data_IF_337830506704
#
_entry.id   IF_337830506704
#
_cell.length_a   1.000
_cell.length_b   1.000
_cell.length_c   1.000
_cell.angle_alpha   90.00
_cell.angle_beta   90.00
_cell.angle_gamma   90.00
#
_symmetry.space_group_name_H-M   'P 1'
#
loop_
_entity.id
_entity.type
_entity.pdbx_description
1 polymer ?
#
# COMPACT_ATOMS: atom_id res chain seq x y z
N UNK A 1 -8.97 -30.60 11.87
CA UNK A 1 -7.66 -29.99 12.20
C UNK A 1 -8.02 -28.77 11.24
N UNK A 2 -8.09 -27.42 12.14
CA UNK A 2 -8.21 -26.11 11.58
C UNK A 2 -6.74 -25.72 11.04
N UNK A 3 -6.28 -25.69 9.87
CA UNK A 3 -4.85 -25.42 9.69
C UNK A 3 -5.12 -23.96 9.80
N UNK A 4 -4.54 -23.56 10.96
CA UNK A 4 -4.53 -21.64 10.94
C UNK A 4 -3.53 -21.45 10.20
N UNK A 5 -3.77 -20.82 9.20
CA UNK A 5 -2.55 -20.28 7.87
C UNK A 5 -2.34 -19.02 8.75
N UNK A 6 -1.35 -19.27 9.38
CA UNK A 6 -0.42 -18.46 10.36
C UNK A 6 -0.07 -17.49 8.80
N UNK A 7 -0.32 -16.13 9.38
CA UNK A 7 0.19 -15.09 8.23
C UNK A 7 1.55 -14.90 8.33
N UNK A 8 2.55 -14.70 7.27
CA UNK A 8 3.93 -14.50 7.53
C UNK A 8 3.63 -13.48 6.54
N UNK A 9 3.82 -12.68 7.93
CA UNK A 9 4.14 -11.12 7.09
C UNK A 9 5.29 -11.01 5.84
N UNK A 10 5.49 -10.10 5.01
CA UNK A 10 6.53 -10.40 4.04
C UNK A 10 7.58 -9.32 4.20
N UNK A 11 8.60 -9.87 3.65
CA UNK A 11 9.94 -8.91 4.47
C UNK A 11 10.25 -9.18 5.96
N UNK A 12 9.60 -9.97 6.57
CA UNK A 12 9.10 -9.59 8.16
C UNK A 12 10.39 -9.13 8.98
N UNK A 13 11.71 -9.76 9.05
CA UNK A 13 12.66 -9.56 9.49
C UNK A 13 13.43 -8.17 9.14
N UNK A 14 13.78 -8.41 7.72
CA UNK A 14 14.32 -7.10 7.23
C UNK A 14 13.47 -5.85 7.04
N UNK A 15 12.36 -5.63 7.34
CA UNK A 15 11.76 -4.36 7.56
C UNK A 15 11.87 -4.21 8.82
N UNK A 16 11.68 -5.44 10.05
CA UNK A 16 11.93 -4.71 10.97
C UNK A 16 13.13 -4.11 11.61
N UNK A 17 14.21 -4.84 10.98
CA UNK A 17 15.57 -4.73 11.13
C UNK A 17 16.04 -3.20 10.69
N UNK A 18 15.16 -2.92 9.49
CA UNK A 18 15.47 -1.74 9.12
C UNK A 18 15.12 -0.26 9.57
N UNK A 19 14.08 -0.54 10.68
CA UNK A 19 13.75 0.11 11.75
C UNK A 19 14.49 0.35 13.05
N UNK A 20 15.79 -0.29 12.72
CA UNK A 20 16.73 -0.03 14.05
C UNK A 20 15.97 0.01 15.14
N UNK A 21 15.17 -0.72 15.83
CA UNK A 21 14.27 -0.67 16.69
C UNK A 21 14.88 -0.24 18.24
N UNK A 22 14.30 0.85 18.79
CA UNK A 22 15.12 1.27 20.19
C UNK A 22 14.01 0.86 20.98
N UNK A 23 13.99 0.44 22.61
CA UNK A 23 13.34 -0.37 23.08
C UNK A 23 11.89 0.82 23.98
N UNK A 24 13.01 1.95 24.02
CA UNK A 24 11.95 3.05 24.80
C UNK A 24 11.81 4.29 23.24
N UNK A 25 11.66 3.56 22.46
CA UNK A 25 11.65 4.25 21.04
C UNK A 25 10.01 4.68 20.73
N UNK A 26 9.17 5.36 19.69
CA UNK A 26 7.98 5.24 19.36
C UNK A 26 7.91 5.36 17.82
N UNK A 27 7.31 4.17 17.54
CA UNK A 27 7.28 3.75 16.26
C UNK A 27 5.80 3.73 15.51
N UNK A 28 5.33 4.00 14.19
CA UNK A 28 4.05 3.80 13.52
C UNK A 28 4.50 2.69 12.73
N UNK A 29 3.19 1.90 12.61
CA UNK A 29 2.60 0.90 11.64
C UNK A 29 1.75 1.37 10.91
N UNK A 30 1.73 1.88 9.72
CA UNK A 30 0.97 2.47 9.43
C UNK A 30 0.04 1.54 8.50
N UNK A 31 0.55 0.82 8.60
CA UNK A 31 -0.83 -0.75 7.83
C UNK A 31 -1.15 -1.86 8.55
N UNK A 32 -1.51 -2.26 9.54
CA UNK A 32 -1.55 -2.71 10.79
C UNK A 32 -2.18 -3.96 10.10
N UNK A 33 -3.11 -4.16 9.65
CA UNK A 33 -3.69 -5.55 8.53
C UNK A 33 -3.97 -6.50 9.71
N UNK A 34 -3.01 -7.48 9.82
CA UNK A 34 -3.33 -8.57 10.81
C UNK A 34 -2.44 -8.41 12.31
N UNK A 35 -1.34 -7.51 11.86
CA UNK A 35 -0.55 -6.98 13.58
C UNK A 35 0.35 -7.83 13.39
N UNK A 36 1.05 -8.43 12.32
CA UNK A 36 2.34 -9.38 12.03
C UNK A 36 3.57 -8.42 12.52
N UNK A 37 3.84 -7.68 11.84
CA UNK A 37 4.53 -6.36 11.87
C UNK A 37 4.56 -5.16 13.60
N UNK A 38 3.33 -5.10 13.92
CA UNK A 38 2.61 -4.36 15.01
C UNK A 38 3.55 -5.56 16.21
N UNK A 39 3.59 -6.82 16.34
CA UNK A 39 3.31 -7.48 17.36
C UNK A 39 4.85 -8.14 17.69
N UNK A 40 6.15 -7.67 16.12
CA UNK A 40 7.37 -7.81 16.44
C UNK A 40 7.95 -6.78 17.11
N UNK A 41 7.15 -5.71 16.67
CA UNK A 41 7.54 -4.26 17.29
C UNK A 41 7.52 -4.13 18.47
N UNK A 42 6.15 -4.22 18.90
CA UNK A 42 5.96 -4.28 20.25
C UNK A 42 6.88 -5.82 21.16
N UNK A 43 7.14 -6.52 20.78
CA UNK A 43 8.43 -7.36 21.65
C UNK A 43 9.50 -6.78 21.77
N UNK A 44 9.92 -6.41 20.78
CA UNK A 44 11.60 -5.41 20.64
C UNK A 44 11.06 -3.97 21.27
N UNK A 45 10.25 -3.65 21.70
CA UNK A 45 10.24 -2.54 22.57
C UNK A 45 10.39 -2.57 24.21
N UNK A 46 10.66 -1.92 24.74
CA UNK A 46 10.69 -1.72 26.52
C UNK A 46 9.56 -1.18 26.67
N UNK A 47 9.87 -1.17 28.37
CA UNK A 47 8.50 -0.41 29.17
C UNK A 47 7.97 1.48 28.80
N UNK A 48 8.58 2.03 28.00
CA UNK A 48 8.72 3.14 27.51
C UNK A 48 8.85 3.31 25.84
N UNK A 49 8.25 2.24 25.45
CA UNK A 49 8.39 2.28 24.19
C UNK A 49 7.02 2.44 23.95
N UNK A 50 6.53 2.94 22.49
CA UNK A 50 5.19 3.46 22.32
C UNK A 50 5.36 2.39 20.46
N UNK A 51 4.06 2.29 20.16
CA UNK A 51 3.97 1.99 18.99
C UNK A 51 2.29 2.07 18.65
N UNK A 52 2.11 2.85 17.75
CA UNK A 52 0.77 3.56 17.13
C UNK A 52 0.78 3.13 15.90
N UNK A 53 -0.55 1.86 15.75
CA UNK A 53 -0.92 0.97 14.66
C UNK A 53 -2.13 2.02 13.94
N UNK A 54 -2.52 1.96 12.61
CA UNK A 54 -3.26 2.79 11.63
C UNK A 54 -3.42 1.71 10.71
N UNK A 55 -5.24 1.56 10.82
CA UNK A 55 -5.63 0.49 9.79
C UNK A 55 -7.07 1.47 9.23
N UNK A 56 -7.24 1.52 7.81
CA UNK A 56 -8.41 1.73 7.45
C UNK A 56 -10.02 0.70 7.20
N UNK A 57 -9.43 -0.32 7.47
CA UNK A 57 -10.01 -2.24 7.29
C UNK A 57 -10.70 -1.84 8.81
N UNK A 58 -12.24 -2.11 8.87
CA UNK A 58 -13.02 -2.41 10.73
C UNK A 58 -12.40 -3.80 10.56
N UNK A 59 -12.20 -4.63 9.96
CA UNK A 59 -11.53 -5.79 10.89
C UNK A 59 -10.37 -6.16 11.17
N UNK A 60 -9.71 -4.96 10.64
CA UNK A 60 -8.36 -5.15 11.11
C UNK A 60 -8.21 -4.26 12.52
N UNK A 61 -9.20 -3.27 12.29
CA UNK A 61 -9.15 -2.85 13.58
C UNK A 61 -9.78 -3.45 14.83
N UNK A 62 -10.64 -4.28 14.52
CA UNK A 62 -11.74 -5.29 15.46
C UNK A 62 -10.36 -6.13 15.76
N UNK A 63 -9.39 -7.07 15.17
CA UNK A 63 -7.98 -7.50 14.95
C UNK A 63 -7.35 -6.85 15.98
N UNK A 64 -7.08 -5.84 16.12
CA UNK A 64 -5.85 -5.22 16.94
C UNK A 64 -6.12 -4.50 18.19
N UNK A 65 -7.50 -4.35 18.42
CA UNK A 65 -8.14 -4.36 20.13
C UNK A 65 -8.39 -5.23 20.76
N UNK A 66 -7.16 -6.67 20.02
CA UNK A 66 -7.28 -7.70 21.13
C UNK A 66 -5.92 -7.92 21.77
N UNK A 67 -5.05 -6.90 21.20
CA UNK A 67 -3.60 -6.81 21.54
C UNK A 67 -4.30 -5.80 22.65
N UNK A 68 -3.65 -6.75 24.22
CA UNK A 68 -4.15 -5.86 25.67
C UNK A 68 -2.40 -5.38 25.75
N UNK A 69 -2.19 -4.43 25.83
CA UNK A 69 -0.31 -3.71 25.30
C UNK A 69 -0.94 -2.66 25.69
N UNK A 70 -0.61 -1.79 27.30
CA UNK A 70 -0.79 -0.48 27.21
C UNK A 70 0.41 0.15 26.73
N UNK A 71 0.94 0.36 26.22
CA UNK A 71 2.29 0.84 25.03
C UNK A 71 1.61 1.15 23.42
N UNK A 72 0.55 0.09 23.06
CA UNK A 72 -0.21 -0.50 22.11
C UNK A 72 -1.53 0.86 21.39
N UNK A 73 -1.49 1.25 20.75
CA UNK A 73 -2.55 2.11 20.30
C UNK A 73 -2.79 2.23 18.90
N UNK A 74 -3.96 1.75 18.23
CA UNK A 74 -4.69 1.63 17.19
C UNK A 74 -5.95 2.64 17.10
N UNK A 75 -5.39 3.10 15.25
CA UNK A 75 -6.13 4.40 15.07
C UNK A 75 -6.76 3.80 13.90
N UNK A 76 -8.13 4.15 13.53
CA UNK A 76 -9.08 3.67 12.54
C UNK A 76 -8.99 4.75 11.54
N UNK A 77 -8.76 4.66 10.44
CA UNK A 77 -8.20 5.73 9.60
C UNK A 77 -7.58 5.40 8.25
N UNK A 78 -7.52 6.59 7.32
CA UNK A 78 -6.65 5.98 6.20
C UNK A 78 -5.26 6.27 6.75
N UNK A 79 -3.80 5.54 6.09
CA UNK A 79 -2.88 5.97 6.38
C UNK A 79 -1.98 7.08 5.87
N UNK A 80 -2.93 8.33 5.27
CA UNK A 80 -2.74 9.48 4.58
C UNK A 80 -2.83 10.54 5.41
N UNK A 81 -3.74 9.96 6.51
CA UNK A 81 -4.23 11.22 7.98
C UNK A 81 -3.14 10.60 8.78
N UNK A 82 -1.85 10.30 8.60
CA UNK A 82 -0.63 9.98 9.14
C UNK A 82 -0.20 11.15 10.16
N UNK A 83 0.03 12.53 9.59
CA UNK A 83 0.49 13.60 10.21
C UNK A 83 -0.59 14.13 10.82
N UNK A 84 -1.67 14.15 11.24
CA UNK A 84 -2.93 14.85 11.30
C UNK A 84 -2.60 13.99 12.99
N UNK A 85 -2.63 12.97 13.06
CA UNK A 85 -2.96 11.58 13.94
C UNK A 85 -1.38 12.23 15.15
N UNK A 86 -0.26 12.21 14.19
CA UNK A 86 0.87 12.42 14.80
C UNK A 86 0.57 14.18 15.12
N UNK A 87 0.44 14.59 15.10
CA UNK A 87 -0.35 15.85 15.61
C UNK A 87 -0.95 16.20 16.68
N UNK A 88 -2.05 14.74 16.43
CA UNK A 88 -3.40 14.67 17.60
C UNK A 88 -2.55 14.11 19.00
N UNK A 89 -1.83 13.23 18.37
CA UNK A 89 -0.90 12.36 19.91
C UNK A 89 0.17 12.77 20.16
N UNK A 90 0.68 14.36 19.72
CA UNK A 90 2.19 15.25 19.91
C UNK A 90 3.53 14.28 19.97
N UNK A 91 3.26 13.62 18.40
CA UNK A 91 4.01 12.68 17.43
C UNK A 91 5.48 13.69 16.95
N UNK A 92 4.82 14.42 16.38
CA UNK A 92 5.33 15.42 15.33
C UNK A 92 7.17 15.36 15.94
N UNK A 93 7.84 15.16 15.17
CA UNK A 93 9.63 15.04 15.12
C UNK A 93 9.91 14.17 16.56
N UNK A 94 9.08 12.87 16.82
CA UNK A 94 9.61 12.72 17.83
C UNK A 94 9.55 10.89 17.52
N UNK A 95 8.70 10.63 16.24
CA UNK A 95 8.24 8.94 15.95
C UNK A 95 10.18 8.22 15.27
N UNK A 96 10.52 7.68 16.05
CA UNK A 96 12.01 6.72 15.71
C UNK A 96 11.91 6.12 14.33
N UNK A 97 10.60 5.80 14.06
CA UNK A 97 10.42 4.58 12.83
C UNK A 97 9.00 4.88 12.56
N UNK A 98 8.74 4.79 11.11
CA UNK A 98 7.54 4.57 10.50
C UNK A 98 7.59 3.12 9.49
N UNK A 99 6.76 1.97 9.55
CA UNK A 99 6.58 1.10 8.55
C UNK A 99 5.56 1.50 7.74
N UNK A 100 5.11 1.00 6.20
CA UNK A 100 4.34 0.70 5.39
C UNK A 100 4.47 -0.60 4.64
N UNK A 101 3.27 -1.44 5.01
CA UNK A 101 3.41 -2.50 4.08
C UNK A 101 2.35 -2.68 3.10
N UNK A 102 2.39 -2.03 1.93
CA UNK A 102 1.07 -1.56 0.97
C UNK A 102 0.69 -2.98 0.31
N UNK A 103 -0.44 -1.87 0.02
CA UNK A 103 -1.52 -3.29 -0.15
C UNK A 103 -2.74 -3.69 0.31
N UNK A 104 -3.06 -5.05 -0.21
CA UNK A 104 -3.96 -5.43 0.83
C UNK A 104 -3.65 -6.44 1.45
N UNK A 105 -4.55 -6.34 2.20
CA UNK A 105 -3.84 -7.34 3.53
C UNK A 105 -4.39 -8.83 2.73
N UNK A 106 -3.83 -10.44 3.27
CA UNK A 106 -4.06 -11.09 3.04
C UNK A 106 -5.80 -11.90 3.22
N UNK A 107 -6.47 -11.34 4.41
CA UNK A 107 -7.58 -11.68 4.62
C UNK A 107 -9.19 -11.29 3.53
N UNK A 108 -8.00 -9.64 2.99
CA UNK A 108 -8.91 -9.07 1.99
C UNK A 108 -8.91 -10.26 0.72
N UNK A 109 -8.17 -10.51 0.20
CA UNK A 109 -7.65 -11.68 -0.93
C UNK A 109 -8.48 -12.48 -0.41
N UNK A 110 -8.36 -13.27 0.94
CA UNK A 110 -9.20 -14.79 1.32
C UNK A 110 -10.13 -15.36 1.19
N UNK A 111 -10.91 -13.42 2.20
CA UNK A 111 -12.68 -13.61 2.01
C UNK A 111 -13.31 -13.45 0.61
N UNK A 112 -13.86 -14.07 -0.01
CA UNK A 112 -14.33 -13.67 -1.27
C UNK A 112 -15.48 -12.76 -0.84
N UNK A 113 -16.07 -12.38 0.03
CA UNK A 113 -17.19 -11.48 0.10
C UNK A 113 -16.28 -9.80 0.27
N UNK A 114 -15.23 -9.56 0.17
CA UNK A 114 -14.62 -8.45 0.03
C UNK A 114 -14.38 -8.27 -1.54
N UNK A 115 -14.63 -9.33 -2.57
CA UNK A 115 -14.14 -8.97 -3.55
C UNK A 115 -13.00 -8.68 -4.52
N UNK A 116 -11.89 -8.90 -3.71
CA UNK A 116 -10.85 -8.41 -4.34
C UNK A 116 -10.07 -9.26 -5.07
N UNK A 117 -10.52 -10.56 -4.98
CA UNK A 117 -9.81 -11.64 -5.82
C UNK A 117 -10.95 -12.69 -6.98
N UNK A 118 -10.85 -12.46 -8.13
CA UNK A 118 -11.84 -13.35 -8.88
C UNK A 118 -11.53 -14.51 -9.16
N UNK A 119 -10.48 -15.55 -8.62
CA UNK A 119 -10.60 -17.01 -8.05
C UNK A 119 -11.35 -17.38 -7.15
N UNK A 120 -12.10 -16.76 -6.08
CA UNK A 120 -13.18 -16.74 -5.37
C UNK A 120 -14.21 -15.32 -5.80
N UNK A 121 -15.58 -16.13 -6.29
CA UNK A 121 -16.66 -15.43 -6.66
C UNK A 121 -17.33 -14.68 -5.58
N UNK A 122 -17.24 -13.47 -5.42
CA UNK A 122 -17.70 -12.65 -4.52
C UNK A 122 -18.52 -11.63 -5.29
N UNK A 123 -18.91 -10.49 -4.39
CA UNK A 123 -19.52 -9.45 -4.33
C UNK A 123 -18.15 -8.44 -5.44
N UNK A 124 -18.74 -7.46 -6.29
CA UNK A 124 -17.99 -6.59 -6.97
C UNK A 124 -17.71 -4.99 -5.83
N UNK A 125 -16.89 -5.02 -5.11
CA UNK A 125 -16.86 -4.47 -4.23
C UNK A 125 -15.27 -3.71 -4.17
N UNK A 126 -14.53 -4.55 -3.73
CA UNK A 126 -12.87 -4.43 -3.95
C UNK A 126 -12.55 -2.87 -2.98
N UNK A 127 -13.70 -2.40 -2.15
CA UNK A 127 -13.04 -1.48 -1.22
C UNK A 127 -12.20 -1.75 0.48
N UNK A 128 -11.32 -1.21 0.80
CA UNK A 128 -11.03 -1.88 1.54
C UNK A 128 -11.33 -1.16 3.15
N UNK A 129 -12.03 -0.36 2.96
CA UNK A 129 -13.62 0.33 3.80
C UNK A 129 -14.35 0.16 3.40
N UNK A 130 -14.82 -0.97 3.41
CA UNK A 130 -16.46 -1.00 2.93
C UNK A 130 -17.47 0.03 3.91
N UNK A 131 -17.48 0.91 4.58
CA UNK A 131 -18.01 1.74 5.31
C UNK A 131 -18.19 3.36 4.81
N UNK A 132 -17.59 3.27 3.77
CA UNK A 132 -17.13 4.36 3.28
C UNK A 132 -17.17 4.05 1.43
N UNK A 133 -17.15 5.73 0.52
CA UNK A 133 -16.57 5.35 -0.16
C UNK A 133 -17.42 4.20 -1.43
N UNK A 134 -17.18 4.31 -2.82
CA UNK A 134 -18.58 3.62 -3.87
C UNK A 134 -17.79 2.00 -4.41
N UNK A 135 -18.23 0.86 -4.15
CA UNK A 135 -17.91 -0.26 -4.79
C UNK A 135 -17.74 -0.52 -6.50
N UNK A 136 -16.52 -1.68 -6.53
CA UNK A 136 -16.64 -1.06 -8.34
C UNK A 136 -17.94 -1.16 -9.17
N UNK A 137 -18.56 -2.25 -8.62
CA UNK A 137 -19.92 -2.58 -9.34
C UNK A 137 -20.92 -1.43 -9.86
N UNK A 138 -20.54 -0.21 -8.65
CA UNK A 138 -21.53 0.80 -8.64
C UNK A 138 -20.15 1.85 -9.72
N UNK A 139 -19.26 1.88 -9.60
CA UNK A 139 -18.42 2.72 -10.64
C UNK A 139 -18.46 2.65 -11.74
N UNK A 140 -18.64 0.90 -11.94
CA UNK A 140 -18.90 1.01 -13.46
C UNK A 140 -20.36 1.16 -14.14
N UNK A 141 -21.08 1.11 -13.36
CA UNK A 141 -22.45 1.94 -13.99
C UNK A 141 -22.77 3.19 -14.35
N UNK A 142 -21.45 4.13 -13.77
CA UNK A 142 -21.59 5.32 -14.27
C UNK A 142 -20.57 5.84 -14.97
N UNK A 143 -19.34 5.57 -14.82
CA UNK A 143 -18.07 6.00 -15.83
C UNK A 143 -18.14 5.46 -17.27
N UNK A 144 -17.64 6.59 -17.62
CA UNK A 144 -17.36 6.14 -19.07
C UNK A 144 -16.74 5.86 -19.69
N UNK A 145 -16.77 5.17 -20.89
CA UNK A 145 -15.28 5.02 -21.96
C UNK A 145 -14.21 5.31 -21.68
N UNK A 146 -13.96 6.42 -21.54
CA UNK A 146 -12.42 7.03 -21.10
C UNK A 146 -11.80 6.53 -19.86
N UNK A 147 -12.57 6.87 -19.01
CA UNK A 147 -12.78 6.91 -17.41
C UNK A 147 -12.05 5.37 -17.33
N UNK A 148 -13.08 4.86 -17.86
CA UNK A 148 -12.71 3.17 -17.73
C UNK A 148 -11.20 2.57 -18.09
N UNK A 149 -10.57 3.26 -19.59
CA UNK A 149 -10.40 2.97 -20.47
C UNK A 149 -8.52 3.43 -19.71
N UNK A 150 -8.61 4.80 -19.07
CA UNK A 150 -7.66 5.48 -18.12
C UNK A 150 -7.02 4.43 -17.12
N UNK A 151 -8.26 4.31 -15.79
CA UNK A 151 -8.17 3.02 -15.13
C UNK A 151 -7.54 2.27 -14.95
N UNK A 152 -7.85 1.49 -16.29
CA UNK A 152 -7.15 0.06 -16.88
C UNK A 152 -5.71 0.43 -17.11
N UNK A 153 -5.43 1.40 -18.12
CA UNK A 153 -4.23 1.99 -18.74
C UNK A 153 -3.35 2.21 -17.91
N UNK A 154 -3.57 3.02 -16.65
CA UNK A 154 -2.74 3.38 -15.97
C UNK A 154 -1.93 3.18 -14.74
N UNK A 155 -2.65 2.67 -13.89
CA UNK A 155 -2.77 1.54 -12.77
C UNK A 155 -3.11 0.30 -13.32
N UNK A 156 -3.66 -0.34 -14.04
CA UNK A 156 -3.29 -1.96 -14.73
C UNK A 156 -1.70 -1.67 -15.63
N UNK A 157 -1.42 -0.88 -16.19
CA UNK A 157 0.03 -1.08 -17.10
C UNK A 157 -0.89 -1.57 -18.25
N UNK A 158 -1.84 -2.15 -18.52
CA UNK A 158 -2.77 -2.64 -19.99
C UNK A 158 -2.59 -2.09 -21.08
N UNK A 159 -2.18 -2.60 -22.10
CA UNK A 159 -2.71 -2.25 -23.56
C UNK A 159 -3.37 -2.71 -24.17
N UNK A 160 -4.11 -2.97 -23.78
CA UNK A 160 -5.99 -3.35 -24.42
C UNK A 160 -6.70 -3.26 -23.33
N UNK A 161 -6.56 -2.33 -22.46
CA UNK A 161 -7.57 -1.39 -21.48
C UNK A 161 -8.84 -0.82 -22.31
N UNK A 162 -8.41 0.02 -23.20
CA UNK A 162 -9.57 0.62 -24.22
C UNK A 162 -10.47 -0.50 -24.87
N UNK A 163 -9.91 -1.26 -25.17
CA UNK A 163 -10.89 -2.81 -25.70
C UNK A 163 -11.51 -3.92 -24.65
N UNK A 164 -10.85 -3.60 -23.33
CA UNK A 164 -11.58 -3.99 -22.68
C UNK A 164 -12.60 -3.21 -21.33
N UNK A 165 -12.17 -2.17 -21.67
CA UNK A 165 -13.19 -0.67 -20.96
C UNK A 165 -14.55 -0.69 -22.16
N UNK A 166 -14.43 -1.00 -23.67
CA UNK A 166 -15.57 -1.24 -24.56
C UNK A 166 -16.45 -2.18 -24.11
N UNK A 167 -16.02 -3.46 -24.12
CA UNK A 167 -16.81 -4.93 -23.59
C UNK A 167 -17.49 -3.96 -22.61
N UNK A 168 -16.67 -4.17 -21.62
CA UNK A 168 -17.60 -3.42 -20.37
C UNK A 168 -18.93 -2.59 -20.39
N UNK A 169 -18.89 -1.11 -21.13
CA UNK A 169 -19.85 -0.34 -21.63
C UNK A 169 -20.65 -0.79 -22.16
N UNK A 170 -20.20 -1.91 -23.22
CA UNK A 170 -21.18 -2.79 -24.28
C UNK A 170 -21.79 -3.75 -23.26
N UNK A 171 -21.29 -4.55 -22.40
CA UNK A 171 -22.07 -5.08 -21.69
C UNK A 171 -23.42 -4.37 -20.23
N UNK A 172 -22.96 -3.45 -20.19
CA UNK A 172 -23.82 -2.33 -19.21
C UNK A 172 -24.91 -2.02 -19.93
N UNK A 173 -24.62 -1.06 -21.08
CA UNK A 173 -25.63 -0.56 -22.31
C UNK A 173 -26.46 -1.74 -22.90
N UNK A 174 -26.40 -3.22 -23.15
CA UNK A 174 -27.61 -3.93 -23.37
C UNK A 174 -28.53 -4.18 -22.28
N UNK A 175 -29.95 -3.90 -22.76
CA UNK A 175 -30.96 -3.72 -22.05
C UNK A 175 -31.14 -5.63 -21.47
N UNK A 176 -30.65 -6.54 -21.81
CA UNK A 176 -30.77 -8.35 -21.86
C UNK A 176 -30.02 -8.39 -21.18
N UNK A 177 -29.04 -8.09 -20.44
CA UNK A 177 -27.67 -8.27 -19.98
C UNK A 177 -28.28 -7.46 -18.41
N UNK A 178 -27.85 -8.56 -17.37
CA UNK A 178 -27.91 -8.01 -15.65
C UNK A 178 -26.61 -7.55 -15.65
N UNK A 179 -26.33 -6.17 -14.48
CA UNK A 179 -25.48 -5.57 -14.00
C UNK A 179 -24.21 -6.04 -13.57
N UNK A 180 -23.11 -5.63 -14.02
CA UNK A 180 -21.90 -6.68 -13.04
C UNK A 180 -21.92 -6.63 -12.07
N UNK A 181 -22.18 -6.78 -10.79
CA UNK A 181 -22.45 -7.37 -9.51
C UNK A 181 -21.14 -8.54 -9.05
N UNK A 182 -20.81 -9.37 -9.26
CA UNK A 182 -20.12 -10.20 -8.89
C UNK A 182 -18.57 -10.43 -9.94
N UNK A 183 -17.66 -10.44 -9.17
CA UNK A 183 -16.24 -10.65 -9.76
C UNK A 183 -15.87 -11.89 -10.56
N UNK A 184 -16.31 -13.15 -10.83
CA UNK A 184 -16.49 -13.86 -11.90
C UNK A 184 -16.99 -13.46 -13.34
N UNK A 185 -18.38 -12.69 -12.66
CA UNK A 185 -19.04 -11.84 -14.08
C UNK A 185 -17.97 -11.21 -14.74
N UNK A 186 -17.20 -10.03 -14.36
CA UNK A 186 -16.49 -9.19 -14.82
C UNK A 186 -14.97 -9.91 -15.11
N UNK A 187 -14.82 -10.81 -14.08
CA UNK A 187 -13.38 -11.61 -14.67
C UNK A 187 -13.33 -12.30 -16.25
N UNK A 188 -14.76 -13.16 -16.58
CA UNK A 188 -14.99 -13.89 -17.72
C UNK A 188 -15.39 -12.72 -18.87
N UNK A 189 -15.71 -11.84 -18.33
CA UNK A 189 -15.85 -10.62 -19.78
C UNK A 189 -14.74 -9.73 -20.13
N UNK A 190 -14.05 -9.89 -19.24
CA UNK A 190 -12.46 -9.26 -18.84
C UNK A 190 -11.69 -10.13 -20.28
N UNK A 191 -12.11 -11.56 -19.82
CA UNK A 191 -11.11 -12.67 -20.72
C UNK A 191 -11.93 -12.99 -22.03
N UNK A 192 -13.21 -12.79 -22.19
CA UNK A 192 -13.52 -13.07 -23.53
C UNK A 192 -13.12 -11.67 -24.39
N UNK A 193 -12.92 -10.68 -23.64
CA UNK A 193 -12.08 -9.26 -24.45
C UNK A 193 -11.02 -9.52 -24.89
N UNK A 194 -10.19 -9.47 -23.85
CA UNK A 194 -8.96 -9.77 -23.57
C UNK A 194 -8.37 -10.79 -25.07
N UNK A 195 -7.06 -10.38 -25.54
CA UNK A 195 -6.69 -11.63 -26.81
C UNK A 195 -5.93 -12.56 -26.00
N UNK A 196 -6.08 -13.79 -26.70
CA UNK A 196 -5.54 -15.06 -26.39
C UNK A 196 -3.81 -14.65 -26.68
N UNK A 197 -3.13 -14.26 -25.35
CA UNK A 197 -2.09 -14.51 -25.53
C UNK A 197 -1.00 -15.95 -24.90
N UNK A 198 -0.74 -16.67 -25.60
CA UNK A 198 0.02 -17.97 -25.29
C UNK A 198 1.26 -17.68 -24.51
N UNK A 199 1.98 -16.77 -24.85
CA UNK A 199 3.00 -15.85 -23.88
C UNK A 199 2.71 -15.49 -22.21
N UNK A 200 1.70 -15.09 -22.10
CA UNK A 200 1.40 -14.51 -20.58
C UNK A 200 0.59 -15.45 -19.80
N UNK A 201 1.66 -15.83 -19.01
CA UNK A 201 1.65 -16.87 -17.20
C UNK A 201 0.09 -16.10 -16.48
N UNK A 202 -0.24 -15.01 -16.54
CA UNK A 202 -1.64 -14.23 -15.45
C UNK A 202 -2.84 -14.09 -16.43
N UNK A 203 -3.56 -14.34 -15.51
CA UNK A 203 -4.99 -14.12 -15.82
C UNK A 203 -5.08 -12.80 -16.77
N UNK A 204 -6.03 -12.67 -17.78
CA UNK A 204 -5.96 -11.41 -18.26
C UNK A 204 -6.89 -10.24 -17.50
N UNK A 205 -7.26 -10.82 -16.50
CA UNK A 205 -8.59 -9.87 -15.74
C UNK A 205 -7.35 -9.67 -14.44
N UNK A 206 -6.28 -10.32 -14.00
CA UNK A 206 -5.47 -9.57 -12.82
C UNK A 206 -5.25 -8.42 -13.15
N UNK A 207 -4.78 -7.65 -14.61
CA UNK A 207 -4.48 -6.24 -14.01
C UNK A 207 -5.38 -5.13 -13.95
N UNK A 208 -6.47 -5.32 -15.01
CA UNK A 208 -8.18 -4.76 -14.94
C UNK A 208 -8.81 -4.65 -13.19
N UNK A 209 -8.55 -5.77 -12.47
CA UNK A 209 -8.79 -5.98 -11.00
C UNK A 209 -7.26 -4.99 -10.04
N UNK A 210 -6.74 -5.66 -10.01
CA UNK A 210 -5.41 -4.48 -9.91
C UNK A 210 -5.61 -2.98 -10.33
N UNK A 211 -5.99 -2.42 -11.36
CA UNK A 211 -6.25 -0.89 -11.90
C UNK A 211 -7.83 -0.53 -10.97
N UNK A 212 -8.89 -1.12 -10.93
CA UNK A 212 -10.28 -1.12 -9.99
C UNK A 212 -10.05 -0.84 -8.75
N UNK A 213 -9.04 -1.82 -8.46
CA UNK A 213 -8.44 -1.67 -6.58
C UNK A 213 -7.90 -0.20 -6.41
N UNK A 214 -6.84 -0.12 -7.38
CA UNK A 214 -6.38 1.06 -6.84
C UNK A 214 -6.93 2.69 -6.89
N UNK A 215 -7.95 2.00 -8.21
CA UNK A 215 -8.64 3.75 -8.52
C UNK A 215 -9.60 3.86 -6.81
N UNK A 216 -10.31 2.26 -6.68
CA UNK A 216 -11.51 2.38 -5.91
C UNK A 216 -11.36 3.48 -4.45
N UNK A 217 -9.58 2.57 -4.03
CA UNK A 217 -9.04 3.06 -2.93
C UNK A 217 -8.16 4.23 -2.80
N UNK A 218 -7.60 4.53 -3.80
CA UNK A 218 -6.91 5.98 -3.98
C UNK A 218 -5.76 5.51 -3.52
N UNK A 219 -5.40 4.28 -3.72
CA UNK A 219 -3.87 3.77 -3.60
C UNK A 219 -2.38 4.83 -3.46
N UNK A 220 -2.39 4.97 -4.42
CA UNK A 220 -1.45 6.16 -5.11
C UNK A 220 -1.58 7.24 -4.47
N UNK A 221 -2.96 8.19 -3.75
CA UNK A 221 -2.49 9.49 -3.71
C UNK A 221 -2.31 8.95 -2.24
N UNK A 222 -3.00 8.20 -1.64
CA UNK A 222 -2.77 7.75 -0.21
C UNK A 222 -1.23 7.25 0.33
N UNK A 223 -0.66 6.75 -0.45
CA UNK A 223 0.52 5.98 -0.77
C UNK A 223 1.63 7.81 -0.65
N UNK A 224 1.34 8.76 -1.80
CA UNK A 224 2.11 10.17 -1.66
C UNK A 224 1.98 10.67 -0.09
N UNK A 225 0.62 11.10 0.29
CA UNK A 225 0.49 11.93 1.23
C UNK A 225 0.59 11.19 2.58
N UNK A 226 0.93 9.64 2.81
CA UNK A 226 1.50 8.98 3.72
C UNK A 226 3.02 9.02 3.59
N UNK A 227 3.86 9.19 2.72
CA UNK A 227 5.08 9.42 3.00
C UNK A 227 5.58 10.54 2.86
N UNK A 228 4.94 11.80 2.75
CA UNK A 228 5.29 12.78 2.98
C UNK A 228 5.32 13.46 4.43
N UNK A 229 3.54 12.48 5.05
CA UNK A 229 3.21 12.64 6.45
C UNK A 229 4.29 12.09 7.38
N UNK A 230 4.64 10.98 6.80
CA UNK A 230 5.69 9.79 7.35
C UNK A 230 7.27 10.85 7.69
N UNK A 231 7.86 11.54 6.56
CA UNK A 231 8.95 12.55 6.40
C UNK A 231 8.95 13.50 7.64
N UNK A 232 7.78 14.28 7.65
CA UNK A 232 7.32 15.41 8.48
C UNK A 232 7.64 15.46 10.17
N UNK A 233 6.93 13.36 10.64
CA UNK A 233 6.67 13.37 11.81
C UNK A 233 7.83 12.56 12.30
N UNK A 234 8.94 12.34 11.33
CA UNK A 234 10.02 11.79 11.72
C UNK A 234 11.09 12.14 12.77
N UNK A 235 11.43 11.78 13.99
CA UNK A 235 12.37 12.69 14.42
C UNK A 235 13.87 12.39 13.93
N UNK A 236 15.18 12.96 14.16
CA UNK A 236 16.79 12.66 13.51
C UNK A 236 16.46 11.40 13.85
N UNK A 237 17.17 11.03 12.67
CA UNK A 237 17.95 9.08 12.58
C UNK A 237 16.93 8.25 13.11
N UNK A 238 15.25 8.98 12.62
CA UNK A 238 13.97 8.31 12.48
C UNK A 238 14.21 7.28 11.28
N UNK A 239 13.67 6.05 11.28
CA UNK A 239 13.35 5.32 9.77
C UNK A 239 12.25 5.26 9.19
N UNK A 240 11.96 5.55 7.46
CA UNK A 240 10.78 4.86 7.15
C UNK A 240 11.56 3.62 6.35
N UNK A 241 10.48 2.47 6.91
CA UNK A 241 10.70 1.11 5.76
C UNK A 241 9.73 1.08 5.76
N UNK A 242 9.38 0.80 3.84
CA UNK A 242 8.43 0.87 3.24
C UNK A 242 8.05 -0.48 2.10
N UNK A 243 7.38 -1.07 2.52
CA UNK A 243 7.22 -2.34 1.70
C UNK A 243 6.25 -1.96 0.35
N UNK A 244 6.47 -2.47 -1.17
CA UNK A 244 5.42 -2.18 -2.11
C UNK A 244 5.60 -3.64 -2.42
N UNK A 245 4.36 -3.81 -3.11
CA UNK A 245 4.01 -5.44 -4.01
C UNK A 245 3.74 -4.98 -5.47
N UNK A 246 3.57 -4.03 -6.05
CA UNK A 246 3.83 -3.77 -7.30
C UNK A 246 4.65 -2.69 -8.12
N UNK A 247 4.88 -2.27 -9.45
CA UNK A 247 6.05 -1.59 -10.01
C UNK A 247 5.08 -0.23 -9.84
N UNK A 248 4.55 0.10 -9.11
CA UNK A 248 3.56 1.34 -9.41
C UNK A 248 4.05 1.83 -7.73
N UNK A 249 3.52 1.24 -7.13
CA UNK A 249 4.20 1.59 -5.31
C UNK A 249 5.54 1.86 -5.56
N UNK A 250 6.19 0.70 -5.87
CA UNK A 250 7.87 0.54 -5.67
C UNK A 250 8.47 1.93 -6.56
N UNK A 251 8.45 2.54 -7.82
CA UNK A 251 8.45 4.04 -8.12
C UNK A 251 8.14 4.55 -7.74
N UNK A 252 6.63 4.50 -7.21
CA UNK A 252 6.54 6.05 -6.25
C UNK A 252 7.38 6.28 -4.79
N UNK A 253 7.78 5.04 -4.05
CA UNK A 253 8.57 5.29 -2.84
C UNK A 253 10.26 5.48 -3.36
N UNK A 254 10.62 4.91 -4.86
CA UNK A 254 11.88 5.08 -5.38
C UNK A 254 12.33 6.73 -5.40
N UNK A 255 11.46 6.92 -6.18
CA UNK A 255 11.19 8.51 -6.51
C UNK A 255 10.93 9.31 -5.32
N UNK A 256 10.04 9.28 -4.42
CA UNK A 256 10.22 9.93 -3.06
C UNK A 256 11.56 10.19 -2.28
N UNK A 257 12.01 8.75 -1.88
CA UNK A 257 13.22 8.68 -1.56
C UNK A 257 14.08 9.33 -2.26
N UNK A 258 14.56 9.21 -3.45
CA UNK A 258 15.70 9.53 -4.32
C UNK A 258 15.12 11.36 -3.99
N UNK A 259 13.80 11.94 -4.35
CA UNK A 259 13.91 13.20 -4.01
C UNK A 259 14.24 14.19 -3.13
N UNK A 260 13.76 13.30 -1.91
CA UNK A 260 13.82 13.93 -0.30
C UNK A 260 15.36 13.71 0.22
N UNK A 261 15.94 13.13 -0.53
CA UNK A 261 17.62 12.33 -0.36
C UNK A 261 18.41 13.60 -1.19
N UNK A 262 17.92 14.11 -2.46
CA UNK A 262 18.71 15.17 -3.00
C UNK A 262 18.24 16.96 -2.14
N UNK A 263 19.39 17.34 -1.80
CA UNK A 263 19.28 18.43 -1.12
C UNK A 263 19.26 19.70 -2.20
N UNK A 264 18.47 20.91 -1.36
CA UNK A 264 18.56 22.14 -2.85
C UNK A 264 19.17 21.95 -4.47
N UNK A 265 18.11 21.86 -5.50
CA UNK A 265 18.49 22.07 -6.69
C UNK A 265 18.97 23.47 -6.84
N UNK A 266 20.67 23.67 -6.69
CA UNK A 266 21.53 24.64 -7.23
C UNK A 266 21.41 25.40 -8.59
N UNK A 267 20.64 26.36 -9.08
CA UNK A 267 20.56 26.35 -10.50
C UNK A 267 22.66 26.17 -11.35
N UNK A 268 22.32 25.93 -12.24
CA UNK A 268 24.23 25.69 -12.55
C UNK A 268 24.61 27.09 -13.19
N UNK A 269 25.71 27.85 -13.14
CA UNK A 269 25.99 28.94 -12.93
C UNK A 269 25.97 30.01 -11.95
N UNK A 270 25.32 29.86 -10.37
CA UNK A 270 25.41 30.61 -9.22
C UNK A 270 26.50 29.98 -8.41
N UNK A 271 27.58 31.48 -8.34
CA UNK A 271 28.59 31.08 -7.09
C UNK A 271 27.86 31.11 -5.37
N UNK A 272 27.44 30.14 -4.99
CA UNK A 272 26.69 30.05 -3.58
C UNK A 272 27.98 29.11 -2.95
N UNK A 273 27.81 29.89 -1.57
CA UNK A 273 28.54 29.10 -0.55
C UNK A 273 28.03 28.56 0.21
N UNK A 274 29.17 27.32 0.89
CA UNK A 274 28.24 26.03 1.45
C UNK A 274 26.97 26.34 2.41
N UNK A 275 27.18 27.76 3.58
CA UNK A 275 26.12 28.36 4.47
C UNK A 275 24.96 29.07 3.63
N UNK A 276 25.28 29.56 2.08
CA UNK A 276 24.08 29.84 1.20
C UNK A 276 23.59 28.84 0.82
N UNK A 277 23.56 27.35 0.08
CA UNK A 277 22.93 26.47 0.12
C UNK A 277 22.40 25.32 1.13
N UNK A 278 23.11 25.85 2.03
CA UNK A 278 22.56 25.01 3.29
C UNK A 278 20.79 25.89 3.89
N UNK A 279 20.93 27.05 3.45
CA UNK A 279 19.78 28.42 3.95
C UNK A 279 18.78 27.99 2.52
N UNK A 280 19.25 27.48 1.19
CA UNK A 280 18.52 27.07 0.37
C UNK A 280 17.40 25.68 0.71
N UNK A 281 18.06 24.93 1.81
CA UNK A 281 17.74 23.69 2.50
C UNK A 281 18.69 22.74 2.93
N UNK A 282 18.34 21.56 2.90
CA UNK A 282 19.23 19.96 3.31
C UNK A 282 18.14 19.13 2.73
N UNK A 283 19.13 17.85 2.31
CA UNK A 283 17.79 16.60 1.88
C UNK A 283 17.38 16.58 3.60
N UNK A 284 16.16 16.08 3.56
CA UNK A 284 15.72 15.43 4.74
C UNK A 284 15.55 14.28 5.25
N UNK A 285 16.01 13.19 3.95
CA UNK A 285 16.06 12.36 4.23
C UNK A 285 17.39 11.51 3.40
N UNK A 286 17.88 10.15 3.70
CA UNK A 286 18.83 9.26 3.38
C UNK A 286 18.52 8.11 3.07
N UNK A 287 18.06 7.55 1.65
CA UNK A 287 18.58 6.10 1.68
C UNK A 287 19.55 5.42 2.40
N UNK A 288 19.02 4.24 2.95
CA UNK A 288 19.40 3.07 3.88
C UNK A 288 19.56 1.86 2.87
N UNK A 289 20.96 1.82 2.42
CA UNK A 289 21.56 0.56 1.70
C UNK A 289 20.67 0.54 0.47
N UNK A 290 20.26 -0.81 -0.21
CA UNK A 290 19.82 -0.84 -2.25
C UNK A 290 18.31 -1.58 -1.67
N UNK A 291 17.32 -1.31 -2.47
CA UNK A 291 15.94 -2.32 -2.24
C UNK A 291 16.18 -3.25 -2.08
N UNK A 292 15.63 -4.74 -1.29
CA UNK A 292 15.56 -5.43 -0.74
C UNK A 292 14.15 -6.36 -1.15
N UNK A 293 14.81 -7.25 -1.73
CA UNK A 293 13.80 -8.31 -2.38
C UNK A 293 13.35 -9.81 -1.57
N UNK A 294 12.67 -10.46 -1.44
CA UNK A 294 12.46 -11.75 -0.90
C UNK A 294 13.62 -12.75 -0.76
N UNK A 295 13.71 -13.58 0.15
CA UNK A 295 14.26 -14.87 -0.53
C UNK A 295 14.27 -15.75 -1.42
N UNK A 296 14.81 -16.76 -2.16
CA UNK A 296 13.81 -18.05 -3.00
C UNK A 296 13.00 -18.40 -1.93
N UNK A 297 13.33 -19.06 -0.91
CA UNK A 297 12.60 -19.73 0.24
C UNK A 297 11.42 -18.69 0.99
N UNK A 298 11.81 -17.83 0.93
CA UNK A 298 10.38 -16.85 1.25
C UNK A 298 9.24 -16.91 -0.02
N UNK A 299 9.59 -16.51 -1.16
CA UNK A 299 8.62 -16.78 -2.43
C UNK A 299 8.06 -18.14 -2.39
N UNK A 300 8.92 -19.31 -1.77
CA UNK A 300 8.43 -20.97 -1.83
C UNK A 300 7.16 -20.73 -0.75
N UNK A 301 7.33 -20.48 0.34
CA UNK A 301 6.71 -20.52 1.60
C UNK A 301 5.39 -19.19 1.25
N UNK A 302 5.55 -18.59 0.60
CA UNK A 302 4.83 -17.12 0.83
C UNK A 302 4.58 -16.67 -0.73
N UNK A 303 3.99 -17.06 -1.92
CA UNK A 303 3.91 -16.70 -3.40
C UNK A 303 3.69 -15.24 -3.82
N UNK A 304 2.74 -15.01 -2.55
CA UNK A 304 2.39 -13.11 -2.26
C UNK A 304 3.60 -12.37 -2.44
N UNK A 305 4.99 -13.19 -1.65
CA UNK A 305 5.97 -12.27 -1.26
C UNK A 305 6.97 -11.55 -2.71
N UNK A 306 6.39 -12.40 -3.67
CA UNK A 306 7.14 -12.56 -5.28
C UNK A 306 7.55 -10.98 -6.05
N UNK A 307 6.67 -10.36 -5.47
CA UNK A 307 6.63 -9.18 -6.32
C UNK A 307 6.96 -8.43 -5.15
N UNK A 308 7.34 -7.97 -4.31
CA UNK A 308 7.30 -7.44 -3.33
C UNK A 308 8.99 -6.62 -3.03
N UNK A 309 8.86 -5.36 -2.89
CA UNK A 309 10.16 -4.61 -2.49
C UNK A 309 10.74 -3.89 -1.50
N UNK A 310 11.11 -4.02 -0.76
CA UNK A 310 11.29 -3.03 0.70
C UNK A 310 12.84 -2.35 0.53
N UNK A 311 12.20 -0.84 0.48
CA UNK A 311 12.92 -0.12 0.71
C UNK A 311 13.11 0.90 2.15
N UNK A 312 14.20 1.27 2.45
CA UNK A 312 14.65 1.98 3.63
C UNK A 312 15.12 3.04 3.56
N UNK A 313 14.88 4.64 4.75
CA UNK A 313 15.37 5.43 4.62
C UNK A 313 15.49 6.43 5.82
N UNK A 314 16.12 7.55 6.39
CA UNK A 314 16.69 7.74 7.47
C UNK A 314 16.34 9.18 7.82
N UNK A 315 15.66 9.65 8.40
CA UNK A 315 15.70 11.33 8.85
C UNK A 315 17.11 11.29 8.90
N UNK A 316 17.36 12.79 8.44
CA UNK A 316 18.74 13.62 8.71
C UNK A 316 18.68 14.79 9.90
#
# INVERSE_FOLDING_TARGET
MTESFQHISVLLNESIDGLAIKPDGTYIDGTFGRGGHSRTILSKLGENGRLFSIDRDPQAIAEAQKIDDPRFTIIHGPFSGMADYAERYDLVGKVDGVLLDLGVSSPQLDDAERGFSFMKDGPLDMRMDPTSGIPVSQWLLEADLDDITWVIREFGEDKHARRIAKAIVAHRDDEEKEPLIRTSQLAKLISEAAPKSFKEKKHPATRAFQAFRIYINSELEEIDTALKGAASILAPQGRLSVISFHSLEDRMVKRFIRKESKGPEVPHGIPLTEDQIKALGSADLKAVGKAIKPSKQEVELNTRSRSSVLRLAEKL
#
